data_IF_532086225457
#
_entry.id   IF_532086225457
#
_cell.length_a   1.000
_cell.length_b   1.000
_cell.length_c   1.000
_cell.angle_alpha   90.00
_cell.angle_beta   90.00
_cell.angle_gamma   90.00
#
_symmetry.space_group_name_H-M   'P 1'
#
loop_
_entity.id
_entity.type
_entity.pdbx_description
1 polymer ?
#
# COMPACT_ATOMS: atom_id res chain seq x y z
N UNK A 1 42.96 -81.77 -6.68
CA UNK A 1 41.75 -80.27 -6.75
C UNK A 1 40.57 -81.22 -7.00
N UNK A 2 39.66 -80.34 -5.89
CA UNK A 2 38.15 -80.83 -5.43
C UNK A 2 37.34 -79.57 -5.49
N UNK A 3 36.74 -79.30 -6.05
CA UNK A 3 35.84 -77.89 -7.10
C UNK A 3 34.91 -77.54 -5.64
N UNK A 4 34.30 -76.95 -4.96
CA UNK A 4 33.08 -76.75 -4.39
C UNK A 4 32.52 -76.16 -5.14
N UNK A 5 31.04 -76.26 -5.28
CA UNK A 5 29.99 -75.44 -5.70
C UNK A 5 29.56 -74.62 -4.91
N UNK A 6 29.39 -73.45 -5.42
CA UNK A 6 28.94 -71.99 -5.09
C UNK A 6 27.05 -71.84 -4.88
N UNK A 7 26.92 -72.06 -3.60
CA UNK A 7 25.62 -72.19 -3.23
C UNK A 7 24.69 -70.81 -3.20
N UNK A 8 23.86 -70.55 -4.58
CA UNK A 8 23.10 -69.43 -4.77
C UNK A 8 22.01 -69.19 -3.73
N UNK A 9 21.92 -67.81 -2.59
CA UNK A 9 20.82 -68.23 -2.20
C UNK A 9 19.59 -67.51 -2.86
N UNK A 10 18.75 -68.44 -2.84
CA UNK A 10 16.80 -67.92 -3.46
C UNK A 10 16.56 -66.44 -2.60
N UNK A 11 16.55 -65.34 -3.56
CA UNK A 11 15.82 -63.83 -3.41
C UNK A 11 14.72 -64.24 -3.29
N UNK A 12 13.83 -64.38 -1.95
CA UNK A 12 12.37 -64.76 -1.79
C UNK A 12 12.11 -63.49 -2.74
N UNK A 13 11.24 -63.26 -3.27
CA UNK A 13 10.41 -62.37 -4.17
C UNK A 13 9.07 -61.80 -3.58
N UNK A 14 8.70 -61.47 -2.37
CA UNK A 14 7.68 -60.99 -1.98
C UNK A 14 6.52 -60.86 -3.37
N UNK A 15 5.35 -61.35 -3.11
CA UNK A 15 4.58 -61.23 -3.54
C UNK A 15 3.17 -60.09 -2.69
N UNK A 16 3.46 -59.17 -3.11
CA UNK A 16 2.69 -58.25 -2.59
C UNK A 16 3.34 -56.54 -2.57
N UNK A 17 4.50 -56.27 -3.18
CA UNK A 17 4.98 -55.04 -3.53
C UNK A 17 4.57 -54.56 -4.74
N UNK A 18 3.05 -53.93 -4.25
CA UNK A 18 2.06 -52.82 -5.69
C UNK A 18 3.31 -51.79 -5.64
N UNK A 19 3.73 -51.47 -6.74
CA UNK A 19 4.72 -50.94 -7.01
C UNK A 19 3.76 -49.15 -7.50
N UNK A 20 3.23 -48.59 -6.36
CA UNK A 20 2.82 -47.67 -6.63
C UNK A 20 3.66 -46.58 -5.98
N UNK A 21 4.02 -45.73 -7.44
CA UNK A 21 5.21 -44.37 -6.66
C UNK A 21 4.36 -43.99 -5.78
N UNK A 22 5.42 -43.36 -4.10
CA UNK A 22 5.34 -42.55 -3.65
C UNK A 22 5.38 -41.15 -3.82
N UNK A 23 4.40 -40.44 -4.42
CA UNK A 23 3.69 -38.74 -4.85
C UNK A 23 4.45 -37.96 -3.56
N UNK A 24 5.78 -37.25 -3.54
CA UNK A 24 5.87 -36.59 -2.53
C UNK A 24 5.21 -35.43 -2.23
N UNK A 25 4.58 -35.29 -3.25
CA UNK A 25 3.95 -33.86 -3.57
C UNK A 25 2.19 -33.39 -2.81
N UNK A 26 1.43 -34.30 -2.38
CA UNK A 26 0.10 -34.25 -2.08
C UNK A 26 -0.24 -33.63 -0.68
N UNK A 27 1.45 -33.86 0.56
CA UNK A 27 1.06 -33.45 1.94
C UNK A 27 1.51 -32.28 1.82
N UNK A 28 2.34 -31.69 1.11
CA UNK A 28 2.68 -29.84 0.99
C UNK A 28 1.77 -29.10 1.50
N UNK A 29 0.73 -29.41 0.94
CA UNK A 29 -0.77 -28.62 1.03
C UNK A 29 -1.69 -28.85 2.62
N UNK A 30 -1.78 -29.95 2.66
CA UNK A 30 -2.10 -30.52 3.79
C UNK A 30 -2.21 -30.07 5.40
N UNK A 31 -0.95 -29.54 5.85
CA UNK A 31 -0.52 -28.96 6.62
C UNK A 31 -1.08 -27.37 7.18
N UNK A 32 -1.46 -26.75 5.96
CA UNK A 32 -2.28 -25.97 6.34
C UNK A 32 -4.02 -25.95 7.02
N UNK A 33 -4.11 -26.19 8.37
CA UNK A 33 -5.29 -26.27 8.63
C UNK A 33 -6.44 -25.47 8.46
N UNK A 34 -7.69 -25.26 7.82
CA UNK A 34 -8.53 -24.68 7.90
C UNK A 34 -9.13 -23.33 8.96
N UNK A 35 -8.59 -23.88 9.32
CA UNK A 35 -8.45 -23.15 10.82
C UNK A 35 -7.36 -21.65 10.76
N UNK A 36 -6.22 -22.58 10.51
CA UNK A 36 -4.93 -21.64 10.11
C UNK A 36 -5.57 -20.28 9.25
N UNK A 37 -5.61 -21.02 7.78
CA UNK A 37 -6.27 -20.45 7.26
C UNK A 37 -6.97 -19.21 6.96
N UNK A 38 -7.84 -19.41 7.86
CA UNK A 38 -9.26 -18.41 8.05
C UNK A 38 -8.60 -17.48 9.08
N UNK A 39 -7.63 -18.32 10.25
CA UNK A 39 -7.28 -17.04 11.10
C UNK A 39 -6.42 -15.65 10.23
N UNK A 40 -5.71 -16.50 9.88
CA UNK A 40 -4.66 -15.63 8.47
C UNK A 40 -5.27 -14.94 8.05
N UNK A 41 -6.61 -15.13 7.27
CA UNK A 41 -7.14 -14.15 6.30
C UNK A 41 -7.98 -13.14 7.12
N UNK A 42 -8.72 -13.85 8.37
CA UNK A 42 -9.74 -12.70 9.11
C UNK A 42 -8.72 -12.10 9.53
N UNK A 43 -7.28 -12.52 10.58
CA UNK A 43 -6.46 -11.21 10.51
C UNK A 43 -5.74 -9.91 9.50
N UNK A 44 -5.85 -10.60 8.45
CA UNK A 44 -5.47 -9.86 7.21
C UNK A 44 -6.57 -9.08 7.10
N UNK A 45 -7.71 -9.66 6.61
CA UNK A 45 -8.70 -8.46 6.47
C UNK A 45 -8.76 -7.90 7.61
N UNK A 46 -8.82 -8.12 9.08
CA UNK A 46 -9.02 -6.81 9.70
C UNK A 46 -7.61 -6.10 9.93
N UNK A 47 -6.51 -6.17 9.83
CA UNK A 47 -5.62 -5.58 9.14
C UNK A 47 -5.63 -4.53 7.78
N UNK A 48 -6.59 -4.86 6.94
CA UNK A 48 -6.95 -4.05 5.64
C UNK A 48 -8.05 -3.30 6.04
N UNK A 49 -9.04 -3.44 6.71
CA UNK A 49 -9.89 -2.47 7.34
C UNK A 49 -9.12 -1.96 8.51
N UNK A 50 -8.60 -2.11 9.21
CA UNK A 50 -7.52 -1.09 9.91
C UNK A 50 -6.77 0.00 9.18
N UNK A 51 -6.35 -0.67 8.44
CA UNK A 51 -5.27 0.27 7.07
C UNK A 51 -6.19 1.30 6.84
N UNK A 52 -7.42 0.92 6.33
CA UNK A 52 -8.40 1.54 5.78
C UNK A 52 -9.30 2.44 6.43
N UNK A 53 -9.23 2.34 8.08
CA UNK A 53 -9.77 3.05 8.82
C UNK A 53 -8.66 4.05 9.34
N UNK A 54 -7.71 3.46 9.87
CA UNK A 54 -6.54 4.49 9.69
C UNK A 54 -6.26 5.69 8.96
N UNK A 55 -6.38 4.93 7.60
CA UNK A 55 -6.27 5.72 6.25
C UNK A 55 -7.42 6.52 6.52
N UNK A 56 -8.97 5.95 6.66
CA UNK A 56 -9.88 7.51 6.84
C UNK A 56 -9.88 8.42 7.61
N UNK A 57 -9.62 7.79 8.81
CA UNK A 57 -9.42 8.95 9.58
C UNK A 57 -8.19 9.75 10.13
N UNK A 58 -6.74 9.35 9.31
CA UNK A 58 -5.84 10.07 8.64
C UNK A 58 -5.94 11.15 7.88
N UNK A 59 -6.73 10.49 7.49
CA UNK A 59 -7.29 11.30 5.80
C UNK A 59 -8.41 12.48 6.00
N UNK A 60 -8.92 12.64 7.38
CA UNK A 60 -9.88 13.83 8.02
C UNK A 60 -9.07 14.49 8.82
N UNK A 61 -8.09 15.88 7.65
CA UNK A 61 -7.70 16.75 8.92
C UNK A 61 -9.02 17.28 9.66
N UNK A 62 -8.71 18.18 10.89
CA UNK A 62 -9.85 18.46 11.58
C UNK A 62 -8.96 19.90 11.89
N UNK A 63 -8.01 20.76 11.23
CA UNK A 63 -7.46 21.63 10.57
C UNK A 63 -6.76 22.17 9.84
N UNK A 64 -6.82 23.59 8.83
CA UNK A 64 -6.18 23.93 7.89
C UNK A 64 -4.41 23.40 7.87
N UNK A 65 -3.87 23.78 9.05
CA UNK A 65 -2.25 23.24 9.06
C UNK A 65 -2.09 21.92 8.63
N UNK A 66 -3.13 20.82 9.34
CA UNK A 66 -3.14 20.13 9.16
C UNK A 66 -3.69 19.23 7.67
N UNK A 67 -3.95 20.12 6.91
CA UNK A 67 -4.46 19.32 5.69
C UNK A 67 -3.04 20.03 4.95
N UNK A 68 -2.40 21.12 5.30
CA UNK A 68 -0.86 21.39 4.00
C UNK A 68 -0.07 20.55 4.31
N UNK A 69 0.24 20.36 6.21
CA UNK A 69 1.13 19.22 6.24
C UNK A 69 0.72 17.47 5.52
N UNK A 70 -0.52 17.52 5.59
CA UNK A 70 -0.78 15.97 4.72
C UNK A 70 -0.16 16.35 3.00
N UNK A 71 -0.68 17.54 1.85
CA UNK A 71 0.11 17.78 1.02
C UNK A 71 1.49 17.71 1.01
N UNK A 72 2.15 18.40 1.59
CA UNK A 72 3.71 18.33 2.09
C UNK A 72 4.50 16.58 1.67
N UNK A 73 3.02 15.85 2.75
CA UNK A 73 3.80 14.79 2.92
C UNK A 73 3.45 14.12 1.63
N UNK A 74 2.16 14.10 0.88
CA UNK A 74 1.87 13.07 -0.33
C UNK A 74 2.80 13.72 -1.58
N UNK A 75 3.45 15.22 -1.42
CA UNK A 75 4.18 15.42 -2.69
C UNK A 75 5.67 14.89 -2.55
N UNK A 76 6.00 14.71 -1.66
CA UNK A 76 7.71 13.81 -1.18
C UNK A 76 7.36 12.29 -1.14
N UNK A 77 6.19 12.01 -1.28
CA UNK A 77 5.69 10.52 -1.46
C UNK A 77 5.37 10.20 -3.19
N UNK A 78 5.03 11.67 -3.42
CA UNK A 78 4.47 11.07 -5.18
C UNK A 78 5.89 11.65 -5.91
N UNK A 79 6.96 12.02 -5.57
CA UNK A 79 8.36 12.11 -6.23
C UNK A 79 8.85 13.41 -6.19
N UNK A 80 7.68 14.45 -5.77
CA UNK A 80 8.56 15.94 -5.45
C UNK A 80 9.38 16.01 -4.30
N UNK A 81 10.56 16.48 -4.52
CA UNK A 81 11.58 17.08 -3.84
C UNK A 81 10.43 18.46 -3.26
N UNK A 82 11.26 18.66 -1.81
CA UNK A 82 10.51 20.08 -1.29
C UNK A 82 11.86 21.06 -0.82
N UNK A 83 11.51 22.31 -1.08
CA UNK A 83 12.37 23.27 -1.23
C UNK A 83 12.12 23.61 0.41
N UNK A 84 13.05 23.90 1.45
CA UNK A 84 12.89 24.53 2.56
C UNK A 84 12.69 26.17 2.53
N UNK A 85 11.74 26.40 3.28
CA UNK A 85 10.59 27.67 2.97
C UNK A 85 9.88 28.29 1.70
N UNK A 86 10.00 27.43 1.00
CA UNK A 86 9.03 27.29 -0.28
C UNK A 86 7.73 27.95 0.40
N UNK A 87 7.04 28.86 -0.11
CA UNK A 87 5.97 29.46 -0.08
C UNK A 87 5.00 28.42 -0.25
N UNK A 88 3.45 28.66 -0.04
CA UNK A 88 1.97 27.91 -0.67
C UNK A 88 1.93 28.17 -1.93
N UNK A 89 2.25 29.08 -2.48
CA UNK A 89 1.81 29.36 -3.95
C UNK A 89 2.94 28.72 -5.12
N UNK A 90 4.63 28.85 -4.43
CA UNK A 90 5.43 28.36 -5.15
C UNK A 90 5.53 26.88 -5.14
N UNK A 91 5.03 26.06 -4.45
CA UNK A 91 5.21 24.88 -3.85
C UNK A 91 3.72 24.33 -5.42
N UNK A 92 2.32 24.94 -5.33
CA UNK A 92 1.78 25.05 -6.15
C UNK A 92 1.80 24.64 -7.74
N UNK A 93 2.50 26.25 -7.52
CA UNK A 93 3.67 26.45 -9.37
C UNK A 93 3.93 25.08 -9.61
N UNK A 94 5.22 24.61 -8.78
CA UNK A 94 5.94 23.62 -9.07
C UNK A 94 5.47 22.76 -9.30
N UNK A 95 4.53 21.93 -7.86
CA UNK A 95 3.74 20.95 -7.96
C UNK A 95 2.89 20.53 -9.41
N UNK A 96 2.14 21.81 -9.74
CA UNK A 96 1.65 21.85 -10.73
C UNK A 96 2.33 21.85 -11.88
N UNK A 97 3.59 22.26 -12.19
CA UNK A 97 4.15 21.48 -13.07
C UNK A 97 4.24 20.32 -13.23
N UNK A 98 4.53 19.93 -11.82
CA UNK A 98 5.36 18.59 -12.24
C UNK A 98 4.06 17.49 -12.35
N UNK A 99 2.47 17.88 -11.96
CA UNK A 99 1.72 16.57 -11.95
C UNK A 99 0.40 17.56 -12.56
N UNK A 100 0.35 17.77 -13.97
CA UNK A 100 -1.06 18.97 -14.27
C UNK A 100 -1.90 18.47 -14.44
N UNK A 101 -2.45 16.84 -13.81
CA UNK A 101 -3.57 16.37 -13.86
C UNK A 101 -4.49 16.80 -12.49
N UNK A 102 -3.22 17.37 -11.32
CA UNK A 102 -3.60 17.75 -10.41
C UNK A 102 -3.85 19.45 -9.46
N UNK A 103 -2.93 19.98 -10.57
CA UNK A 103 -2.77 21.55 -11.14
C UNK A 103 -4.17 22.32 -10.27
N UNK A 104 -5.20 22.15 -11.24
CA UNK A 104 -6.48 22.66 -10.71
C UNK A 104 -6.99 22.84 -8.88
N UNK A 105 -6.78 21.73 -9.23
CA UNK A 105 -7.52 21.17 -7.31
C UNK A 105 -6.29 21.34 -6.41
N UNK A 106 -5.13 21.19 -6.86
CA UNK A 106 -4.03 21.81 -6.20
C UNK A 106 -3.94 23.60 -5.45
N UNK A 107 -4.29 24.14 -6.99
CA UNK A 107 -4.63 25.49 -7.13
C UNK A 107 -5.67 25.92 -6.12
N UNK A 108 -6.92 25.37 -6.28
CA UNK A 108 -8.04 25.76 -5.52
C UNK A 108 -7.44 25.61 -4.25
N UNK A 109 -6.91 24.43 -3.66
CA UNK A 109 -6.63 23.81 -2.30
C UNK A 109 -5.70 25.05 -1.70
N UNK A 110 -4.25 25.55 -2.50
CA UNK A 110 -3.77 26.74 -1.75
C UNK A 110 -3.96 28.25 -1.91
N UNK A 111 -5.21 28.53 -2.66
CA UNK A 111 -5.95 29.87 -2.58
C UNK A 111 -6.67 29.53 -1.53
N UNK A 112 -7.53 28.55 -1.36
CA UNK A 112 -8.11 28.94 0.40
C UNK A 112 -7.25 28.78 1.27
N UNK A 113 -6.15 27.80 1.34
CA UNK A 113 -4.63 27.82 2.86
C UNK A 113 -4.33 29.09 2.95
N UNK A 114 -3.96 29.66 1.45
CA UNK A 114 -3.32 31.73 2.23
C UNK A 114 -4.37 31.90 2.85
N UNK A 115 -5.66 32.16 1.99
CA UNK A 115 -6.59 33.25 3.12
C UNK A 115 -6.91 32.26 4.46
N UNK A 116 -7.40 31.06 4.49
CA UNK A 116 -7.21 30.82 5.91
C UNK A 116 -5.55 30.68 6.69
N UNK A 117 -4.70 30.83 6.25
CA UNK A 117 -3.34 30.61 6.93
C UNK A 117 -3.21 32.14 7.50
N UNK A 118 -3.26 33.23 7.06
CA UNK A 118 -3.01 34.93 6.78
C UNK A 118 -3.69 35.96 6.76
N UNK A 119 -4.83 35.15 6.63
CA UNK A 119 -6.19 36.28 6.77
C UNK A 119 -6.58 36.75 8.15
N UNK A 120 -6.83 37.32 8.48
CA UNK A 120 -7.87 37.94 9.65
C UNK A 120 -8.69 36.51 9.96
N UNK A 121 -8.82 36.49 11.40
CA UNK A 121 -9.44 35.27 11.83
C UNK A 121 -11.40 35.13 11.51
N UNK A 122 -11.38 35.65 11.11
CA UNK A 122 -13.51 36.27 10.79
C UNK A 122 -13.40 35.12 9.39
N UNK A 123 -12.28 35.83 8.35
CA UNK A 123 -11.94 35.60 7.12
C UNK A 123 -11.35 33.81 6.97
N UNK A 124 -10.25 34.00 8.18
CA UNK A 124 -9.89 32.55 8.25
C UNK A 124 -10.74 31.12 8.61
N UNK A 125 -11.68 31.57 9.53
CA UNK A 125 -12.71 30.43 9.98
C UNK A 125 -13.96 30.38 8.71
N UNK A 126 -14.33 31.26 8.16
CA UNK A 126 -15.23 31.28 6.72
C UNK A 126 -14.45 30.32 5.65
N UNK A 127 -13.11 30.32 5.57
CA UNK A 127 -12.58 29.69 4.32
C UNK A 127 -12.17 28.53 5.00
N UNK A 128 -12.34 28.02 6.37
CA UNK A 128 -11.67 26.27 6.53
C UNK A 128 -12.72 25.45 5.83
N UNK A 129 -13.80 25.60 5.82
CA UNK A 129 -14.97 24.88 4.95
C UNK A 129 -14.61 24.34 3.17
N UNK A 130 -13.76 25.22 2.74
CA UNK A 130 -13.15 25.57 1.45
C UNK A 130 -12.41 24.89 1.41
N UNK A 131 -10.94 24.94 2.45
CA UNK A 131 -9.83 24.14 2.45
C UNK A 131 -9.63 22.87 2.54
N UNK A 132 -11.18 22.23 3.54
CA UNK A 132 -11.28 21.01 3.50
C UNK A 132 -11.85 20.33 2.32
N UNK A 133 -12.56 21.08 1.82
CA UNK A 133 -13.61 20.36 0.41
C UNK A 133 -11.96 20.45 -0.75
N UNK A 134 -11.49 21.40 -0.75
CA UNK A 134 -10.27 21.44 -1.70
C UNK A 134 -9.37 20.37 -1.45
N UNK A 135 -9.20 20.09 -0.03
CA UNK A 135 -8.03 18.77 0.28
C UNK A 135 -9.33 17.55 -0.39
N UNK A 136 -10.48 17.30 0.55
CA UNK A 136 -11.32 16.24 -0.06
C UNK A 136 -11.17 15.75 -1.93
N UNK A 137 -11.32 16.92 -2.85
CA UNK A 137 -10.99 16.40 -4.00
C UNK A 137 -9.62 16.22 -4.95
N UNK A 138 -8.58 16.86 -4.24
CA UNK A 138 -7.22 17.12 -4.14
C UNK A 138 -6.58 15.01 -4.18
N UNK A 139 -6.93 15.12 -2.82
CA UNK A 139 -6.65 13.84 -1.90
C UNK A 139 -6.42 12.48 -2.94
N UNK A 140 -7.31 12.22 -3.62
CA UNK A 140 -7.62 10.77 -4.38
C UNK A 140 -6.48 10.50 -5.39
N UNK A 141 -6.74 12.32 -6.17
CA UNK A 141 -4.99 12.06 -7.24
C UNK A 141 -3.99 12.03 -7.03
N UNK A 142 -3.78 13.06 -5.84
CA UNK A 142 -2.10 12.59 -5.21
C UNK A 142 -2.06 10.89 -4.65
N UNK A 143 -3.07 10.22 -3.83
CA UNK A 143 -2.93 9.20 -3.87
C UNK A 143 -2.14 7.79 -4.89
N UNK A 144 -3.35 8.09 -5.91
CA UNK A 144 -3.39 7.51 -7.26
C UNK A 144 -1.92 7.59 -7.64
N UNK A 145 -1.42 8.95 -7.33
CA UNK A 145 -0.21 9.30 -8.02
C UNK A 145 1.25 8.37 -7.13
N UNK A 146 0.83 7.99 -5.75
CA UNK A 146 1.49 7.63 -4.56
C UNK A 146 1.87 6.05 -5.13
N UNK A 147 0.70 5.83 -5.42
CA UNK A 147 0.34 4.11 -5.91
C UNK A 147 1.02 4.24 -6.70
N UNK A 148 0.98 4.52 -7.66
CA UNK A 148 1.59 4.48 -9.23
C UNK A 148 3.02 4.42 -9.18
N UNK A 149 3.78 4.67 -8.01
CA UNK A 149 5.60 5.07 -8.00
C UNK A 149 5.60 4.12 -6.92
N UNK A 150 4.92 3.18 -5.70
CA UNK A 150 5.13 2.36 -5.12
C UNK A 150 4.61 0.59 -6.11
N UNK A 151 3.96 0.84 -6.61
CA UNK A 151 3.64 -0.75 -7.30
C UNK A 151 5.27 -0.83 -8.67
N UNK A 152 6.05 -1.54 -7.92
CA UNK A 152 6.46 -1.85 -9.27
C UNK A 152 5.68 -2.11 -10.50
N UNK A 153 6.01 -1.79 -11.30
CA UNK A 153 5.95 -2.20 -12.70
C UNK A 153 6.84 -3.70 -12.82
N UNK A 154 5.54 -4.60 -13.10
CA UNK A 154 5.52 -5.76 -13.62
C UNK A 154 6.64 -5.69 -15.25
N UNK A 155 7.63 -5.84 -14.98
CA UNK A 155 9.14 -6.13 -16.20
C UNK A 155 9.25 -7.53 -15.67
#
# INVERSE_FOLDING_TARGET
>A
MVTTPVARSPRIKDPGATDEPLTPNQTAFRWLDSTMITRIAAVLGALVLLLIGLGARYLRPRTVMGVWRRVLVLSRLAGAELQPGETPTELDKRLGRAFPEAAPHLHSLTDAFVVAAYAPPEMAQATKPSVMEAWASLRPMMLRRVLSRVRPGRA
#
